data_IF_730469341468
#
_entry.id   IF_730469341468
#
_cell.length_a   1.000
_cell.length_b   1.000
_cell.length_c   1.000
_cell.angle_alpha   90.00
_cell.angle_beta   90.00
_cell.angle_gamma   90.00
#
_symmetry.space_group_name_H-M   'P 1'
#
loop_
_entity.id
_entity.type
_entity.pdbx_description
1 polymer ?
#
# COMPACT_ATOMS: atom_id res chain seq x y z
N UNK A 1 -12.50 -5.15 -14.64
CA UNK A 1 -11.70 -4.92 -15.79
C UNK A 1 -11.65 -3.20 -16.43
N UNK A 2 -10.46 -2.83 -16.08
CA UNK A 2 -9.78 -1.33 -16.17
C UNK A 2 -10.78 -0.93 -17.74
N UNK A 3 -10.36 0.04 -17.83
CA UNK A 3 -11.59 1.24 -19.21
C UNK A 3 -9.92 1.06 -19.78
N UNK A 4 -9.74 1.49 -21.18
CA UNK A 4 -8.28 2.31 -21.55
C UNK A 4 -8.37 3.47 -21.37
N UNK A 5 -9.45 4.32 -20.79
CA UNK A 5 -9.05 6.00 -20.26
C UNK A 5 -8.36 5.74 -18.86
N UNK A 6 -8.56 4.74 -17.69
CA UNK A 6 -8.10 4.08 -16.62
C UNK A 6 -6.91 3.97 -16.52
N UNK A 7 -6.48 3.00 -17.59
CA UNK A 7 -4.91 2.39 -17.96
C UNK A 7 -3.98 3.66 -18.06
N UNK A 8 -4.76 4.78 -19.30
CA UNK A 8 -3.77 6.02 -19.53
C UNK A 8 -3.76 6.84 -18.12
N UNK A 9 -4.54 6.91 -17.50
CA UNK A 9 -4.12 7.74 -16.32
C UNK A 9 -3.07 7.06 -15.61
N UNK A 10 -3.38 5.73 -15.28
CA UNK A 10 -2.71 5.29 -14.33
C UNK A 10 -0.91 5.17 -14.81
N UNK A 11 -0.64 5.61 -16.23
CA UNK A 11 0.03 5.72 -16.59
C UNK A 11 1.20 7.38 -16.71
N UNK A 12 0.01 7.89 -16.84
CA UNK A 12 -0.11 9.48 -16.39
C UNK A 12 0.60 9.80 -15.53
N UNK A 13 -0.54 9.49 -14.14
CA UNK A 13 -0.97 10.06 -12.98
C UNK A 13 0.26 9.26 -12.26
N UNK A 14 0.61 8.12 -12.25
CA UNK A 14 1.60 7.12 -11.55
C UNK A 14 0.56 6.29 -10.23
N UNK A 15 -0.50 6.64 -10.24
CA UNK A 15 -1.09 6.08 -9.32
C UNK A 15 -2.92 6.05 -9.94
N UNK A 16 -3.89 5.13 -9.61
CA UNK A 16 -4.92 4.74 -10.24
C UNK A 16 -6.14 4.64 -9.18
N UNK A 17 -7.44 5.09 -8.42
CA UNK A 17 -7.96 4.76 -7.69
C UNK A 17 -9.26 3.88 -8.67
N UNK A 18 -9.07 2.68 -8.79
CA UNK A 18 -9.73 1.99 -10.02
C UNK A 18 -11.73 2.03 -8.96
N UNK A 19 -12.81 1.77 -9.81
CA UNK A 19 -14.09 1.18 -9.37
C UNK A 19 -14.37 -0.09 -8.95
N UNK A 20 -13.27 -0.50 -7.96
CA UNK A 20 -13.24 -1.63 -6.86
C UNK A 20 -13.50 -1.26 -5.47
N UNK A 21 -14.51 -2.01 -5.37
CA UNK A 21 -14.96 -1.81 -3.39
C UNK A 21 -14.74 -3.94 -3.01
N UNK A 22 -14.05 -3.70 -1.68
CA UNK A 22 -13.96 -5.42 -1.46
C UNK A 22 -15.50 -5.29 -0.50
N UNK A 23 -16.01 -6.51 -0.68
CA UNK A 23 -16.77 -6.88 0.08
C UNK A 23 -17.24 -6.93 1.62
N UNK A 24 -17.92 -6.08 2.31
CA UNK A 24 -17.86 -5.90 3.02
C UNK A 24 -17.76 -6.68 4.88
N UNK A 25 -18.22 -8.06 4.20
CA UNK A 25 -17.54 -9.19 4.66
C UNK A 25 -16.31 -9.20 5.07
N UNK A 26 -15.51 -9.30 4.10
CA UNK A 26 -14.29 -9.52 3.78
C UNK A 26 -13.41 -8.26 4.05
N UNK A 27 -13.54 -7.27 4.36
CA UNK A 27 -13.49 -5.85 5.42
C UNK A 27 -13.78 -6.38 6.95
N UNK A 28 -14.66 -6.74 7.20
CA UNK A 28 -14.73 -7.27 8.47
C UNK A 28 -13.73 -8.24 8.88
N UNK A 29 -13.73 -9.56 8.15
CA UNK A 29 -12.61 -10.90 8.14
C UNK A 29 -11.40 -10.21 8.58
N UNK A 30 -10.91 -9.21 7.30
CA UNK A 30 -9.65 -8.43 7.51
C UNK A 30 -9.48 -7.67 8.78
N UNK A 31 -10.14 -6.79 9.96
CA UNK A 31 -10.40 -6.36 10.62
C UNK A 31 -10.33 -7.60 11.92
N UNK A 32 -11.07 -8.45 11.81
CA UNK A 32 -10.85 -9.29 12.91
C UNK A 32 -9.37 -9.85 13.27
N UNK A 33 -8.89 -10.62 11.65
CA UNK A 33 -7.42 -11.15 11.88
C UNK A 33 -6.34 -10.11 12.34
N UNK A 34 -6.61 -9.08 11.73
CA UNK A 34 -6.08 -7.53 11.85
C UNK A 34 -6.03 -7.75 13.97
N UNK A 35 -7.08 -7.90 14.83
CA UNK A 35 -7.30 -7.54 15.85
C UNK A 35 -6.61 -9.51 16.66
N UNK A 36 -6.76 -9.71 15.68
CA UNK A 36 -6.12 -10.89 16.49
C UNK A 36 -4.03 -11.43 16.23
N UNK A 37 -3.73 -10.27 15.06
CA UNK A 37 -2.79 -10.36 14.77
C UNK A 37 -1.88 -9.42 16.06
N UNK A 38 -2.73 -8.22 16.31
CA UNK A 38 -2.21 -7.70 17.30
C UNK A 38 -2.20 -7.75 18.92
N UNK A 39 -3.51 -8.52 19.21
CA UNK A 39 -3.36 -9.69 20.87
C UNK A 39 -2.08 -10.20 20.53
N UNK A 40 -1.71 -10.88 19.34
CA UNK A 40 -0.32 -11.87 19.42
C UNK A 40 1.33 -11.13 19.02
N UNK A 41 1.10 -9.96 18.86
CA UNK A 41 1.87 -9.30 18.47
C UNK A 41 1.72 -7.73 18.51
N UNK A 42 1.60 -6.85 19.68
CA UNK A 42 1.51 -5.41 20.01
C UNK A 42 1.83 -4.56 19.33
N UNK A 43 3.77 -5.47 19.48
CA UNK A 43 4.25 -4.23 18.36
C UNK A 43 4.21 -3.59 16.89
N UNK A 44 3.14 -4.72 16.37
CA UNK A 44 2.56 -4.66 14.79
C UNK A 44 1.10 -3.73 14.82
N UNK A 45 0.69 -3.09 16.07
CA UNK A 45 -0.59 -2.24 16.36
C UNK A 45 -0.27 -1.50 15.17
N UNK A 46 0.23 -0.23 14.80
CA UNK A 46 0.47 0.68 13.90
C UNK A 46 0.78 0.04 12.37
N UNK A 47 1.84 -0.43 12.47
CA UNK A 47 2.70 -1.36 11.12
C UNK A 47 3.03 -2.53 11.50
N UNK A 48 2.51 -3.51 9.78
CA UNK A 48 3.03 -4.85 10.49
C UNK A 48 3.89 -4.47 9.07
N UNK A 49 5.55 -4.71 8.64
CA UNK A 49 6.03 -5.11 7.53
C UNK A 49 5.74 -6.17 6.48
N UNK A 50 5.82 -7.32 6.73
CA UNK A 50 5.82 -8.64 6.14
C UNK A 50 4.87 -9.32 6.83
N UNK A 51 3.71 -8.94 6.81
CA UNK A 51 2.57 -9.42 7.31
C UNK A 51 2.34 -11.24 7.27
N UNK A 52 2.23 -11.50 6.26
CA UNK A 52 2.64 -13.08 5.22
C UNK A 52 3.67 -14.00 6.60
N UNK A 53 4.46 -13.65 7.11
CA UNK A 53 5.75 -14.10 7.89
C UNK A 53 4.79 -14.02 9.28
N UNK A 54 3.73 -13.27 9.74
CA UNK A 54 3.16 -13.45 10.44
C UNK A 54 1.46 -14.17 11.12
N UNK A 55 1.13 -14.17 10.00
CA UNK A 55 -0.67 -14.63 9.53
C UNK A 55 -0.31 -15.31 8.10
N UNK A 56 -0.68 -16.02 7.47
CA UNK A 56 -0.59 -16.39 5.96
C UNK A 56 -2.25 -16.38 5.53
N UNK A 57 -3.19 -16.29 6.68
CA UNK A 57 -4.42 -16.36 6.32
C UNK A 57 -4.87 -14.89 5.75
N UNK A 58 -3.62 -14.08 5.44
CA UNK A 58 -4.16 -12.61 4.68
C UNK A 58 -3.81 -13.06 3.51
N UNK A 59 -3.13 -14.50 3.15
CA UNK A 59 -2.60 -14.56 1.72
C UNK A 59 -4.05 -15.13 0.66
N UNK A 60 -5.24 -14.96 1.15
CA UNK A 60 -6.84 -14.85 0.88
C UNK A 60 -7.17 -13.75 0.00
N UNK A 61 -6.90 -12.69 0.89
CA UNK A 61 -7.10 -11.17 0.26
C UNK A 61 -5.95 -10.87 -0.87
N UNK A 62 -4.85 -11.43 -1.15
CA UNK A 62 -3.76 -11.24 -2.21
C UNK A 62 -4.22 -11.75 -3.23
N UNK A 63 -5.05 -12.51 -3.23
CA UNK A 63 -5.10 -13.49 -4.27
C UNK A 63 -6.48 -13.65 -4.88
N UNK A 64 -7.57 -12.34 -4.59
CA UNK A 64 -8.68 -11.42 -5.19
C UNK A 64 -8.63 -11.32 -6.46
N UNK A 65 -9.39 -12.02 -7.20
CA UNK A 65 -9.06 -11.87 -8.78
C UNK A 65 -9.49 -10.71 -9.32
N UNK A 66 -10.25 -9.48 -8.82
CA UNK A 66 -10.44 -8.70 -9.24
C UNK A 66 -9.34 -7.66 -9.66
N UNK A 67 -8.77 -7.95 -8.06
CA UNK A 67 -7.00 -7.12 -7.71
C UNK A 67 -6.23 -7.46 -8.84
N UNK A 68 -6.22 -8.93 -9.33
CA UNK A 68 -4.51 -9.69 -10.05
C UNK A 68 -5.20 -8.99 -11.34
N UNK A 69 -6.26 -9.40 -11.54
CA UNK A 69 -7.02 -9.03 -12.99
C UNK A 69 -6.50 -7.12 -13.31
N UNK A 70 -6.61 -6.26 -12.52
CA UNK A 70 -6.58 -4.92 -12.64
C UNK A 70 -4.81 -4.65 -12.98
N UNK A 71 -4.42 -5.38 -11.82
CA UNK A 71 -2.52 -5.33 -11.71
C UNK A 71 -2.13 -5.90 -13.23
N UNK A 72 -3.14 -7.22 -13.58
CA UNK A 72 -2.40 -7.31 -15.05
C UNK A 72 -2.80 -6.70 -16.12
N UNK A 73 -3.46 -5.96 -16.10
CA UNK A 73 -3.95 -4.97 -17.02
C UNK A 73 -2.99 -3.73 -17.30
N UNK A 74 -2.24 -3.26 -15.50
CA UNK A 74 -1.29 -1.89 -15.57
C UNK A 74 -0.04 -2.36 -15.58
N UNK A 75 0.40 -4.00 -15.61
CA UNK A 75 2.15 -4.64 -15.32
C UNK A 75 2.14 -5.56 -15.75
N UNK A 76 1.20 -6.57 -17.04
CA UNK A 76 1.31 -7.17 -17.66
C UNK A 76 0.98 -7.90 -16.78
N UNK A 77 1.12 -9.85 -17.35
CA UNK A 77 0.93 -11.12 -16.66
C UNK A 77 2.01 -11.79 -15.96
N UNK A 78 3.57 -11.21 -16.12
CA UNK A 78 4.07 -11.46 -15.49
C UNK A 78 4.73 -10.84 -14.04
N UNK A 79 3.98 -10.65 -12.77
CA UNK A 79 4.26 -10.42 -11.37
C UNK A 79 4.06 -11.64 -10.32
N UNK A 80 4.47 -11.36 -9.01
CA UNK A 80 4.70 -12.12 -7.97
C UNK A 80 4.66 -11.33 -6.69
N UNK A 81 4.21 -11.83 -5.90
CA UNK A 81 3.58 -10.80 -4.72
C UNK A 81 4.82 -10.67 -4.19
N UNK A 82 5.52 -9.81 -3.57
CA UNK A 82 7.07 -9.32 -3.16
C UNK A 82 6.70 -9.39 -1.68
N UNK A 83 5.89 -8.29 -1.74
CA UNK A 83 5.18 -8.13 0.15
C UNK A 83 3.95 -8.13 0.01
N UNK A 84 3.06 -8.14 1.45
CA UNK A 84 2.18 -7.36 2.17
C UNK A 84 2.45 -7.20 3.32
N UNK A 85 2.09 -5.84 3.54
CA UNK A 85 1.79 -4.99 4.80
C UNK A 85 0.31 -4.44 5.27
N UNK A 86 0.35 -4.35 6.57
CA UNK A 86 -0.60 -3.92 7.04
C UNK A 86 -0.31 -2.69 7.86
N UNK A 87 -0.83 -1.38 7.50
CA UNK A 87 -0.71 -0.04 8.15
C UNK A 87 -2.05 0.40 8.79
N UNK A 88 -1.67 0.44 10.35
CA UNK A 88 -3.10 1.50 10.98
C UNK A 88 -2.70 2.80 11.54
N UNK A 89 -3.93 3.42 11.52
CA UNK A 89 -3.33 5.21 12.22
C UNK A 89 -4.47 5.23 13.03
N UNK A 90 -3.77 4.70 14.16
CA UNK A 90 -4.76 4.90 15.67
C UNK A 90 -5.04 6.39 16.18
N UNK A 91 -6.30 6.54 16.12
CA UNK A 91 -6.61 8.17 16.93
C UNK A 91 -5.52 8.42 17.55
N UNK A 92 -5.08 9.80 17.54
CA UNK A 92 -3.95 11.08 18.08
C UNK A 92 -2.25 9.87 18.16
N UNK A 93 -2.34 9.01 17.72
CA UNK A 93 -0.86 8.09 17.70
C UNK A 93 -0.78 7.73 16.91
N UNK A 94 -0.96 8.16 15.50
CA UNK A 94 -0.78 8.03 14.36
C UNK A 94 0.87 9.12 14.16
N UNK A 95 1.99 8.82 13.27
CA UNK A 95 3.03 9.04 12.79
C UNK A 95 2.42 9.70 11.03
N UNK A 96 3.17 10.71 10.93
CA UNK A 96 3.40 11.23 9.45
C UNK A 96 4.31 10.24 8.88
N UNK A 97 3.63 10.13 7.50
CA UNK A 97 4.53 9.33 6.60
C UNK A 97 4.83 10.34 5.88
N UNK A 98 6.69 10.93 5.43
CA UNK A 98 7.00 12.33 4.44
C UNK A 98 6.87 11.98 3.31
N UNK A 99 7.04 12.14 1.93
CA UNK A 99 7.06 12.25 0.96
C UNK A 99 8.22 11.20 0.49
N UNK A 100 8.26 10.47 -0.29
CA UNK A 100 9.08 9.16 -0.80
C UNK A 100 9.13 8.42 -1.98
N UNK A 101 9.38 7.59 -2.32
CA UNK A 101 9.20 6.25 -3.30
C UNK A 101 9.47 5.17 -2.57
N UNK A 102 8.69 4.12 -2.65
CA UNK A 102 8.50 3.13 -2.29
C UNK A 102 9.94 2.13 -2.51
N UNK A 103 10.01 2.38 -3.84
CA UNK A 103 11.33 1.67 -4.55
C UNK A 103 13.06 2.30 -3.99
N UNK A 104 13.10 3.18 -3.03
CA UNK A 104 13.93 3.37 -2.24
C UNK A 104 13.84 2.48 -0.65
N UNK A 105 13.12 1.72 -0.94
CA UNK A 105 13.15 0.71 0.51
C UNK A 105 13.11 -0.36 -0.08
N UNK A 106 13.41 -0.90 -1.40
CA UNK A 106 13.05 -2.00 -1.74
C UNK A 106 14.50 -2.58 -2.87
N UNK A 107 14.62 -3.97 -2.54
CA UNK A 107 15.55 -4.43 -3.36
C UNK A 107 15.59 -4.80 -5.06
N UNK A 108 14.16 -3.89 -5.30
CA UNK A 108 13.55 -4.56 -6.48
C UNK A 108 14.49 -3.63 -7.37
N UNK A 109 14.92 -4.20 -8.61
CA UNK A 109 15.65 -3.17 -10.10
C UNK A 109 14.98 -3.25 -11.12
N UNK A 110 14.68 -3.62 -12.55
CA UNK A 110 14.34 -1.72 -12.27
C UNK A 110 12.92 -1.63 -11.45
N UNK A 111 12.84 0.09 -11.23
CA UNK A 111 11.80 0.58 -10.39
C UNK A 111 10.31 0.48 -11.15
N UNK A 112 10.35 -1.12 -11.47
CA UNK A 112 8.87 -1.62 -11.88
C UNK A 112 7.61 -2.46 -10.90
N UNK A 113 8.10 -1.98 -9.32
CA UNK A 113 6.71 -2.36 -8.54
C UNK A 113 5.51 -1.61 -8.87
N UNK A 114 4.55 -2.73 -8.59
CA UNK A 114 3.21 -2.16 -8.39
C UNK A 114 2.65 -2.10 -7.20
N UNK A 115 2.52 -1.25 -6.40
CA UNK A 115 1.64 -1.46 -4.48
C UNK A 115 0.13 -1.29 -5.02
N UNK A 116 -0.91 -2.50 -4.40
CA UNK A 116 -2.14 -1.95 -4.14
C UNK A 116 -2.21 -1.57 -2.39
N UNK A 117 -2.78 -0.49 -2.11
CA UNK A 117 -3.21 0.02 -1.28
C UNK A 117 -4.73 -0.60 -0.85
N UNK A 118 -4.91 -1.12 0.27
CA UNK A 118 -6.80 -1.42 0.44
C UNK A 118 -7.17 -0.71 1.34
N UNK A 119 -7.74 -0.17 1.25
CA UNK A 119 -8.63 0.72 2.76
C UNK A 119 -9.40 -0.13 3.28
N UNK A 120 -9.08 -0.58 4.24
CA UNK A 120 -10.19 -1.54 5.17
C UNK A 120 -10.74 -0.33 6.05
N UNK A 121 -10.53 0.62 6.34
CA UNK A 121 -11.72 1.71 6.62
C UNK A 121 -11.47 2.89 6.05
N UNK A 122 -12.69 3.86 6.04
CA UNK A 122 -12.87 4.78 5.58
C UNK A 122 -11.21 6.01 5.65
N UNK A 123 -10.60 6.03 4.05
CA UNK A 123 -9.72 6.65 4.37
C UNK A 123 -9.19 8.08 4.25
N UNK A 124 -9.73 9.45 5.08
CA UNK A 124 -10.25 10.74 5.07
C UNK A 124 -9.34 11.32 4.80
N UNK A 125 -9.36 12.82 4.67
CA UNK A 125 -7.75 13.68 5.02
C UNK A 125 -7.73 14.40 6.15
N UNK A 126 -8.85 13.59 6.82
CA UNK A 126 -8.50 14.03 8.63
C UNK A 126 -7.82 12.67 9.40
N UNK A 127 -8.22 11.55 8.42
CA UNK A 127 -7.51 10.22 9.45
C UNK A 127 -6.28 9.92 8.69
N UNK A 128 -5.72 10.49 7.53
CA UNK A 128 -4.33 10.68 7.06
C UNK A 128 -4.26 9.76 5.85
N UNK A 129 -4.99 9.88 4.83
CA UNK A 129 -5.73 9.13 3.65
C UNK A 129 -3.93 9.54 2.68
N UNK A 130 -3.57 8.58 1.76
CA UNK A 130 -2.55 8.96 0.29
C UNK A 130 -2.49 9.82 -0.30
N UNK A 131 -1.42 10.98 -0.58
CA UNK A 131 -1.21 11.24 -1.14
C UNK A 131 -0.05 11.40 -2.36
N UNK A 132 -0.66 11.52 -3.08
CA UNK A 132 0.46 11.25 -4.54
C UNK A 132 0.72 12.56 -5.15
N UNK A 133 1.85 12.60 -5.69
CA UNK A 133 2.59 13.54 -6.84
C UNK A 133 2.27 13.04 -8.22
N UNK A 134 1.13 13.74 -8.98
CA UNK A 134 0.95 12.93 -10.37
C UNK A 134 2.47 13.21 -11.31
N UNK A 135 2.73 12.01 -12.18
CA UNK A 135 3.49 11.99 -12.95
C UNK A 135 4.98 11.95 -12.19
N UNK A 136 5.17 11.74 -10.59
CA UNK A 136 6.58 11.88 -10.33
C UNK A 136 6.98 10.14 -10.42
N UNK A 137 6.60 9.72 -11.16
CA UNK A 137 7.26 7.90 -10.99
C UNK A 137 7.70 7.99 -12.53
N UNK A 138 7.82 8.97 -13.63
CA UNK A 138 7.98 9.03 -15.26
C UNK A 138 9.27 9.07 -15.09
N UNK A 139 10.14 9.87 -14.65
CA UNK A 139 11.08 9.84 -14.06
C UNK A 139 12.19 8.82 -14.22
N UNK A 140 11.43 7.59 -13.35
CA UNK A 140 12.01 5.83 -13.02
C UNK A 140 13.24 6.24 -12.51
N UNK A 141 13.87 7.19 -12.02
CA UNK A 141 14.66 7.42 -11.30
C UNK A 141 14.30 7.68 -9.42
N UNK A 142 15.07 7.05 -8.58
CA UNK A 142 15.10 7.94 -6.79
C UNK A 142 15.44 9.47 -6.89
N UNK A 143 14.57 10.05 -6.40
CA UNK A 143 15.27 11.04 -5.79
C UNK A 143 15.84 11.23 -4.18
N UNK A 144 16.98 11.86 -4.61
CA UNK A 144 17.55 11.92 -3.18
C UNK A 144 16.77 12.73 -2.02
N UNK A 145 16.71 11.80 -1.05
CA UNK A 145 16.10 12.10 0.29
C UNK A 145 17.11 12.91 1.28
N UNK A 146 16.54 14.04 1.86
CA UNK A 146 17.10 14.44 3.09
C UNK A 146 16.99 13.52 4.57
N UNK A 147 18.04 13.08 5.41
CA UNK A 147 17.74 12.56 6.57
C UNK A 147 17.27 13.18 7.84
N UNK A 148 15.53 12.91 8.13
CA UNK A 148 15.09 13.64 9.39
C UNK A 148 14.61 12.18 10.27
N UNK A 149 15.76 12.73 11.50
CA UNK A 149 15.45 12.13 12.98
C UNK A 149 14.32 12.02 13.38
N UNK A 150 13.26 12.48 12.97
CA UNK A 150 12.08 13.42 14.15
C UNK A 150 11.60 12.04 14.23
N UNK A 151 11.06 11.84 15.92
CA UNK A 151 10.23 10.37 16.26
C UNK A 151 9.11 10.78 15.82
N UNK A 152 8.67 11.58 14.89
CA UNK A 152 6.97 11.75 14.63
C UNK A 152 6.67 10.94 13.53
N UNK A 153 7.99 10.75 12.78
CA UNK A 153 7.92 10.46 11.29
C UNK A 153 8.12 8.52 11.36
N UNK A 154 7.12 8.10 10.37
CA UNK A 154 7.02 6.73 10.16
C UNK A 154 8.72 6.25 9.14
N UNK A 155 9.49 7.14 8.93
CA UNK A 155 10.35 7.21 7.39
C UNK A 155 11.14 8.32 7.74
N UNK A 156 12.37 7.96 8.33
CA UNK A 156 13.54 8.82 8.45
C UNK A 156 14.08 9.25 7.05
N UNK A 157 13.66 8.98 6.37
CA UNK A 157 14.32 9.87 4.65
C UNK A 157 13.08 10.51 3.62
N UNK A 158 13.35 11.63 3.66
CA UNK A 158 12.25 12.64 2.87
C UNK A 158 12.88 13.14 2.15
#
# INVERSE_FOLDING_TARGET
MLTQNEVEKYNEDGYLIPNFTMPEKELLEIEELHNSLIKKFPKFKNYCPALLLHDERFLKYCFNNEILNIIEQLIGKNFALWNSSFFAKPAFNGYATPWHQDGQYWPIRPLATCSVWLAIDEATSENGCLKFIKGSHKEKILKKHKLNKSKNLTLSQE
#
